data_IF_037218476009
#
_entry.id   IF_037218476009
#
_cell.length_a   1.000
_cell.length_b   1.000
_cell.length_c   1.000
_cell.angle_alpha   90.00
_cell.angle_beta   90.00
_cell.angle_gamma   90.00
#
_symmetry.space_group_name_H-M   'P 1'
#
loop_
_entity.id
_entity.type
_entity.pdbx_description
1 polymer ?
#
# COMPACT_ATOMS: atom_id res chain seq x y z
N UNK A 1 6.47 -31.55 -8.48
CA UNK A 1 7.55 -30.39 -8.45
C UNK A 1 8.00 -30.31 -7.50
N UNK A 2 9.27 -30.59 -7.34
CA UNK A 2 10.07 -30.25 -5.72
C UNK A 2 10.17 -29.11 -5.85
N UNK A 3 9.74 -28.37 -4.50
CA UNK A 3 9.82 -26.95 -4.23
C UNK A 3 11.08 -27.06 -3.88
N UNK A 4 12.48 -26.23 -4.31
CA UNK A 4 13.82 -26.41 -3.77
C UNK A 4 13.87 -25.10 -2.60
N UNK A 5 13.79 -25.41 -1.34
CA UNK A 5 13.93 -24.50 -0.32
C UNK A 5 14.82 -23.67 -0.86
N UNK A 6 15.24 -22.38 -0.77
CA UNK A 6 16.28 -21.76 -1.17
C UNK A 6 16.57 -21.64 0.63
N UNK A 7 17.30 -21.65 0.76
CA UNK A 7 18.26 -21.50 2.73
C UNK A 7 18.72 -20.33 2.88
N UNK A 8 17.68 -19.46 3.08
CA UNK A 8 17.74 -18.21 3.74
C UNK A 8 18.45 -17.85 4.95
N UNK A 9 19.95 -17.45 5.33
CA UNK A 9 20.62 -17.81 6.06
C UNK A 9 21.14 -19.16 6.24
N UNK A 10 22.35 -19.20 6.43
CA UNK A 10 23.62 -20.36 6.82
C UNK A 10 23.67 -19.93 8.27
N UNK A 11 22.74 -20.62 9.58
CA UNK A 11 23.42 -20.97 10.60
C UNK A 11 21.85 -21.44 11.79
N UNK A 12 20.31 -20.87 10.93
CA UNK A 12 19.45 -21.66 11.78
C UNK A 12 19.16 -23.06 11.76
N UNK A 13 19.35 -23.65 12.71
CA UNK A 13 19.20 -25.16 12.36
C UNK A 13 17.79 -25.37 13.44
N UNK A 14 16.97 -25.17 12.11
CA UNK A 14 15.23 -25.44 12.11
C UNK A 14 15.12 -26.79 12.71
N UNK A 15 15.88 -27.54 13.51
CA UNK A 15 16.00 -28.76 14.15
C UNK A 15 15.64 -28.69 15.57
N UNK A 16 15.97 -27.44 15.88
CA UNK A 16 16.10 -27.20 17.69
C UNK A 16 14.75 -27.34 18.34
N UNK A 17 14.47 -28.49 19.16
CA UNK A 17 13.43 -28.87 19.95
C UNK A 17 12.80 -27.10 20.67
N UNK A 18 11.50 -26.80 20.27
CA UNK A 18 11.22 -25.78 20.97
C UNK A 18 11.24 -25.84 22.42
N UNK A 19 11.67 -24.88 22.97
CA UNK A 19 11.79 -24.66 24.49
C UNK A 19 10.15 -24.88 25.39
N UNK A 20 10.63 -25.75 26.22
CA UNK A 20 8.93 -26.34 26.83
C UNK A 20 8.54 -24.99 27.34
N UNK A 21 6.96 -24.77 27.30
CA UNK A 21 6.51 -23.54 27.95
C UNK A 21 6.65 -23.57 29.56
N UNK A 22 7.35 -22.69 30.21
CA UNK A 22 7.51 -23.04 31.13
C UNK A 22 6.99 -21.65 32.34
N UNK A 23 6.25 -22.05 33.37
CA UNK A 23 5.45 -21.14 34.55
C UNK A 23 6.41 -20.05 34.91
N UNK A 24 7.60 -19.71 34.31
CA UNK A 24 8.78 -18.85 34.40
C UNK A 24 8.54 -17.42 34.24
N UNK A 25 7.60 -16.76 35.76
CA UNK A 25 7.74 -15.26 35.70
C UNK A 25 8.77 -14.04 35.64
N UNK A 26 10.21 -14.66 35.88
CA UNK A 26 11.08 -14.14 35.84
C UNK A 26 11.04 -12.95 35.11
N UNK A 27 10.75 -12.87 33.86
CA UNK A 27 10.53 -11.75 32.65
C UNK A 27 9.02 -10.77 32.45
N UNK A 28 7.88 -11.66 32.80
CA UNK A 28 6.70 -11.25 33.03
C UNK A 28 6.54 -9.82 33.58
N UNK A 29 6.18 -8.78 33.56
CA UNK A 29 6.14 -7.44 33.84
C UNK A 29 7.83 -7.06 34.66
N UNK A 30 8.68 -7.20 34.09
CA UNK A 30 10.30 -7.16 33.70
C UNK A 30 10.91 -6.36 33.07
N UNK A 31 11.46 -5.18 33.23
CA UNK A 31 11.90 -3.62 32.67
C UNK A 31 13.48 -4.76 32.37
N UNK A 32 13.29 -5.62 30.67
CA UNK A 32 14.59 -6.09 29.87
C UNK A 32 14.97 -5.37 29.02
N UNK A 33 16.37 -5.32 28.62
CA UNK A 33 16.47 -5.22 27.12
C UNK A 33 15.90 -6.28 25.88
N UNK A 34 15.31 -5.33 24.97
CA UNK A 34 15.11 -6.55 24.07
C UNK A 34 16.16 -7.09 23.48
N UNK A 35 15.27 -8.18 22.68
CA UNK A 35 16.59 -8.77 22.25
C UNK A 35 17.13 -8.15 20.72
N UNK A 36 18.46 -8.08 20.68
CA UNK A 36 19.07 -7.24 19.38
C UNK A 36 18.91 -5.78 19.55
N UNK A 37 18.71 -5.22 20.92
CA UNK A 37 19.09 -3.66 20.78
C UNK A 37 20.28 -3.20 20.65
N UNK A 38 21.15 -3.70 21.23
CA UNK A 38 22.38 -3.39 20.98
C UNK A 38 22.79 -2.91 19.51
N UNK A 39 22.95 -4.05 18.58
CA UNK A 39 23.21 -3.80 17.06
C UNK A 39 22.05 -2.24 16.67
N UNK A 40 21.40 -2.29 16.85
CA UNK A 40 20.43 -1.24 16.45
C UNK A 40 20.28 0.09 16.98
N UNK A 41 21.03 -0.12 17.88
CA UNK A 41 21.28 0.98 18.25
C UNK A 41 22.62 1.94 18.51
N UNK A 42 23.40 0.38 18.05
CA UNK A 42 24.72 1.09 17.29
C UNK A 42 24.77 1.83 16.17
N UNK A 43 23.86 1.38 15.10
CA UNK A 43 23.79 1.35 13.89
C UNK A 43 24.53 0.58 12.84
N UNK A 44 24.41 -0.99 13.72
CA UNK A 44 24.90 -2.03 13.24
C UNK A 44 23.19 -2.80 12.55
N UNK A 45 22.39 -1.82 12.74
CA UNK A 45 20.77 -2.24 11.89
C UNK A 45 21.30 -2.77 10.23
N UNK A 46 20.49 -3.51 9.71
CA UNK A 46 20.49 -4.20 8.24
C UNK A 46 18.97 -3.81 7.87
N UNK A 47 18.70 -2.76 7.17
CA UNK A 47 17.50 -2.63 6.69
C UNK A 47 17.48 -2.63 5.29
N UNK A 48 15.84 -2.83 4.67
CA UNK A 48 16.24 -3.17 3.35
C UNK A 48 16.90 -2.62 2.10
N UNK A 49 16.95 -1.18 2.71
CA UNK A 49 17.66 0.12 1.53
C UNK A 49 19.10 -0.08 2.22
N UNK A 50 19.54 -0.79 2.78
CA UNK A 50 20.94 -0.99 3.22
C UNK A 50 21.45 -2.21 2.42
N UNK A 51 20.41 -2.87 1.97
CA UNK A 51 21.06 -4.19 1.20
C UNK A 51 21.64 -3.44 -0.58
N UNK A 52 22.61 -4.39 -0.64
CA UNK A 52 23.34 -4.25 -2.14
C UNK A 52 23.41 -5.58 -2.75
N UNK A 53 23.10 -5.29 -3.75
CA UNK A 53 23.21 -7.15 -4.64
C UNK A 53 23.93 -6.63 -6.07
N UNK A 54 24.99 -7.52 -6.10
CA UNK A 54 25.37 -7.56 -7.34
C UNK A 54 24.48 -7.16 -8.97
N UNK A 55 24.44 -6.59 -9.78
CA UNK A 55 23.49 -6.04 -10.59
C UNK A 55 22.24 -5.68 -10.43
N UNK A 56 22.36 -4.97 -9.19
CA UNK A 56 20.74 -4.56 -8.81
C UNK A 56 20.36 -3.38 -9.75
N UNK A 57 19.46 -3.12 -10.24
CA UNK A 57 18.66 -2.61 -10.91
C UNK A 57 17.94 -1.38 -9.45
N UNK A 58 17.49 0.13 -10.23
CA UNK A 58 16.72 0.79 -9.53
C UNK A 58 15.50 1.38 -10.31
N UNK A 59 14.55 1.10 -9.24
CA UNK A 59 13.18 1.48 -9.67
C UNK A 59 12.73 3.22 -9.46
N UNK A 60 12.21 3.82 -10.17
CA UNK A 60 11.53 5.15 -9.76
C UNK A 60 10.59 5.83 -10.40
N UNK A 61 9.38 6.64 -9.98
CA UNK A 61 7.86 6.32 -10.46
C UNK A 61 7.56 7.61 -10.66
N UNK A 62 6.81 8.10 -11.73
CA UNK A 62 6.16 8.98 -11.67
C UNK A 62 5.10 8.91 -11.25
N UNK A 63 4.16 10.17 -10.43
CA UNK A 63 3.24 9.71 -9.86
C UNK A 63 2.29 10.98 -9.77
N UNK A 64 1.24 10.74 -9.71
CA UNK A 64 0.00 11.75 -10.01
C UNK A 64 0.51 12.98 -9.15
N UNK A 65 0.43 14.18 -9.83
CA UNK A 65 0.22 15.31 -8.76
C UNK A 65 -0.54 16.27 -8.51
N UNK A 66 -1.82 15.29 -8.73
CA UNK A 66 -3.46 15.71 -8.24
C UNK A 66 -3.97 14.59 -7.39
N UNK A 67 -5.46 15.04 -6.77
CA UNK A 67 -6.34 14.21 -5.72
C UNK A 67 -6.77 12.99 -6.82
N UNK A 68 -7.13 13.69 -8.14
CA UNK A 68 -8.28 12.68 -9.14
C UNK A 68 -7.75 13.01 -10.47
N UNK A 69 -7.07 12.06 -11.73
CA UNK A 69 -6.78 12.66 -12.98
C UNK A 69 -7.18 11.28 -13.83
N UNK A 70 -7.98 11.86 -15.20
CA UNK A 70 -8.02 10.70 -16.08
C UNK A 70 -6.30 10.78 -17.14
N UNK A 71 -5.90 9.74 -17.33
CA UNK A 71 -4.92 9.42 -17.76
C UNK A 71 -5.14 9.37 -19.24
N UNK A 72 -4.39 10.29 -20.20
CA UNK A 72 -4.61 10.78 -21.52
C UNK A 72 -4.02 9.42 -22.40
N UNK A 73 -2.35 9.45 -21.87
CA UNK A 73 -1.37 8.85 -22.40
C UNK A 73 -0.69 9.35 -21.78
N UNK A 74 0.71 8.19 -21.69
CA UNK A 74 2.41 8.50 -21.95
C UNK A 74 3.30 8.17 -22.48
N UNK A 75 3.82 9.45 -23.04
CA UNK A 75 5.14 9.47 -24.00
C UNK A 75 6.18 9.30 -23.30
N UNK A 76 7.17 7.97 -23.38
CA UNK A 76 8.46 7.43 -22.55
C UNK A 76 9.90 7.75 -23.70
N UNK A 77 9.16 7.62 -24.85
CA UNK A 77 10.46 7.23 -26.03
C UNK A 77 11.85 7.34 -25.47
N UNK A 78 11.87 8.93 -25.55
CA UNK A 78 12.92 9.58 -24.91
C UNK A 78 13.70 8.33 -23.80
N UNK A 79 12.90 8.65 -23.02
CA UNK A 79 13.67 8.14 -21.49
C UNK A 79 14.04 6.72 -21.75
N UNK A 80 13.15 5.68 -23.25
CA UNK A 80 13.64 4.42 -22.97
C UNK A 80 15.17 4.52 -23.90
N UNK A 81 15.01 5.16 -24.32
CA UNK A 81 16.56 5.71 -25.13
C UNK A 81 17.73 5.96 -24.78
N UNK A 82 16.92 6.52 -23.22
CA UNK A 82 18.48 7.63 -21.96
C UNK A 82 19.66 5.73 -22.00
N UNK A 83 20.89 6.07 -21.81
CA UNK A 83 22.01 5.24 -21.13
C UNK A 83 21.41 4.67 -19.89
N UNK A 84 21.88 3.35 -19.58
CA UNK A 84 21.21 2.65 -17.97
C UNK A 84 20.08 2.33 -17.91
N UNK A 85 19.12 3.35 -18.95
CA UNK A 85 17.60 2.79 -18.60
C UNK A 85 17.43 1.34 -18.98
N UNK A 86 16.83 0.53 -18.28
CA UNK A 86 16.53 -1.29 -18.78
C UNK A 86 14.88 -1.46 -18.71
N UNK A 87 13.88 -0.25 -18.34
CA UNK A 87 12.76 -0.61 -18.50
C UNK A 87 12.29 0.58 -18.29
N UNK A 88 11.15 1.20 -19.46
CA UNK A 88 10.05 2.26 -18.81
C UNK A 88 8.70 1.39 -18.82
N UNK A 89 7.73 1.14 -17.46
CA UNK A 89 6.60 0.83 -18.09
C UNK A 89 5.08 1.50 -17.38
N UNK A 90 4.24 1.45 -18.19
CA UNK A 90 2.91 2.17 -17.41
C UNK A 90 1.87 0.94 -16.89
N UNK A 91 1.01 1.40 -16.67
CA UNK A 91 -0.02 0.76 -16.46
C UNK A 91 -0.73 -0.56 -16.99
N UNK A 92 -0.37 -0.15 -18.18
CA UNK A 92 -1.45 -1.03 -18.79
C UNK A 92 0.06 -2.06 -19.32
N UNK A 93 1.22 -1.96 -19.32
CA UNK A 93 2.36 -3.05 -19.40
C UNK A 93 2.45 -3.38 -18.04
N UNK A 94 2.17 -3.42 -17.05
CA UNK A 94 2.01 -4.06 -15.72
C UNK A 94 0.57 -5.05 -15.85
N UNK A 95 -0.77 -4.63 -16.25
CA UNK A 95 -1.70 -5.17 -16.14
C UNK A 95 -1.75 -6.65 -16.63
N UNK A 96 -0.50 -6.86 -17.86
CA UNK A 96 -0.14 -8.03 -19.14
C UNK A 96 0.48 -9.24 -17.97
N UNK A 97 0.59 -8.80 -16.74
CA UNK A 97 1.90 -9.34 -15.96
C UNK A 97 1.36 -9.91 -14.52
N UNK A 98 0.84 -8.57 -14.15
CA UNK A 98 0.14 -8.49 -12.46
C UNK A 98 -1.27 -8.61 -12.69
N UNK A 99 -2.36 -9.09 -11.66
CA UNK A 99 -3.46 -9.00 -11.48
C UNK A 99 -3.67 -8.23 -10.21
N UNK A 100 -4.97 -7.17 -10.02
CA UNK A 100 -4.87 -6.60 -9.81
C UNK A 100 -5.23 -7.11 -8.16
N UNK A 101 -5.33 -6.36 -6.67
CA UNK A 101 -5.61 -6.64 -5.69
C UNK A 101 -7.14 -6.27 -5.42
N UNK A 102 -7.72 -6.73 -4.64
CA UNK A 102 -8.90 -6.52 -3.64
C UNK A 102 -8.74 -6.98 -2.57
N UNK A 103 -8.50 -5.59 -1.61
CA UNK A 103 -8.63 -6.02 -0.38
C UNK A 103 -9.80 -6.43 0.15
N UNK A 104 -10.39 -7.67 0.74
CA UNK A 104 -11.35 -7.80 1.42
C UNK A 104 -10.76 -8.85 3.17
N UNK A 105 -11.69 -8.36 3.91
CA UNK A 105 -11.42 -8.85 5.60
C UNK A 105 -12.55 -9.60 5.69
N UNK A 106 -12.39 -11.00 6.15
CA UNK A 106 -13.36 -11.77 6.72
C UNK A 106 -14.43 -11.16 7.20
N UNK A 107 -13.79 -10.57 8.27
CA UNK A 107 -14.22 -10.18 9.75
C UNK A 107 -15.07 -9.10 9.35
N UNK A 108 -14.98 -8.22 8.37
CA UNK A 108 -15.50 -7.37 7.22
C UNK A 108 -16.52 -7.54 6.80
N UNK A 109 -17.44 -8.29 7.10
CA UNK A 109 -18.79 -9.10 5.73
C UNK A 109 -19.40 -7.83 4.61
N UNK A 110 -18.95 -7.70 3.33
CA UNK A 110 -19.93 -6.96 2.58
C UNK A 110 -18.78 -5.90 2.46
N UNK A 111 -17.80 -5.07 2.89
CA UNK A 111 -16.71 -4.70 2.76
C UNK A 111 -16.49 -4.67 0.93
N UNK A 112 -16.37 -3.43 0.68
CA UNK A 112 -16.44 -3.10 -1.08
C UNK A 112 -14.98 -2.64 -0.92
N UNK A 113 -14.32 -3.36 -1.95
CA UNK A 113 -12.82 -2.62 -2.66
C UNK A 113 -12.60 -2.62 -4.08
N UNK A 114 -12.11 -1.64 -4.82
CA UNK A 114 -11.98 -1.55 -5.88
C UNK A 114 -10.85 -2.19 -6.04
N UNK A 115 -10.67 -2.93 -7.79
CA UNK A 115 -9.11 -3.73 -7.62
C UNK A 115 -8.07 -2.71 -7.72
N UNK A 116 -7.14 -2.99 -7.28
CA UNK A 116 -6.28 -1.70 -7.51
C UNK A 116 -4.80 -2.80 -7.90
N UNK A 117 -4.74 -2.00 -9.19
CA UNK A 117 -3.29 -2.14 -9.48
C UNK A 117 -2.07 -1.42 -9.35
N UNK A 118 -0.92 -2.41 -9.81
CA UNK A 118 0.38 -1.60 -9.02
C UNK A 118 0.71 -0.31 -9.51
N UNK A 119 0.22 0.01 -10.77
CA UNK A 119 -0.13 1.60 -12.06
C UNK A 119 -1.06 1.94 -12.03
N UNK A 120 -1.14 2.90 -11.92
CA UNK A 120 -2.87 3.50 -12.01
C UNK A 120 -3.20 3.04 -13.88
N UNK A 121 -3.94 2.63 -14.12
CA UNK A 121 -4.55 2.43 -15.68
C UNK A 121 -4.90 3.34 -16.37
N UNK A 122 -6.83 3.80 -16.14
CA UNK A 122 -7.11 4.77 -16.74
C UNK A 122 -7.47 6.29 -16.42
N UNK A 123 -7.23 6.05 -14.54
CA UNK A 123 -7.43 7.09 -13.85
C UNK A 123 -6.03 6.78 -12.72
N UNK A 124 -5.45 8.06 -12.43
CA UNK A 124 -5.40 7.71 -10.46
C UNK A 124 -6.15 8.82 -9.91
N UNK A 125 -6.16 8.09 -8.64
CA UNK A 125 -7.81 8.21 -7.26
C UNK A 125 -7.37 9.01 -6.40
N UNK A 126 -5.61 9.17 -6.04
CA UNK A 126 -5.27 10.28 -5.29
C UNK A 126 -3.98 10.61 -5.67
N UNK A 127 -2.98 11.85 -5.18
CA UNK A 127 -2.34 12.16 -5.21
C UNK A 127 -1.10 11.22 -5.05
N UNK A 128 -0.34 11.55 -5.81
CA UNK A 128 1.00 10.11 -5.17
C UNK A 128 0.64 8.87 -5.72
N UNK A 129 -0.36 8.67 -6.42
CA UNK A 129 -0.76 7.33 -7.48
C UNK A 129 0.36 6.88 -8.55
N UNK A 130 1.12 5.94 -8.21
CA UNK A 130 2.49 5.47 -9.29
C UNK A 130 1.65 5.31 -10.85
N UNK A 131 1.76 6.28 -11.34
CA UNK A 131 1.11 5.78 -12.87
C UNK A 131 2.19 5.16 -14.15
N UNK A 132 3.46 5.29 -13.44
CA UNK A 132 4.88 4.91 -14.59
C UNK A 132 5.91 4.68 -13.68
N UNK A 133 6.66 3.21 -14.50
CA UNK A 133 7.66 2.74 -13.72
C UNK A 133 8.93 2.97 -14.30
N UNK A 134 10.24 3.67 -14.01
CA UNK A 134 11.39 3.98 -15.07
C UNK A 134 12.43 2.76 -13.96
N UNK A 135 13.13 1.90 -14.67
CA UNK A 135 14.15 0.79 -14.05
C UNK A 135 15.06 1.53 -15.30
N UNK A 136 16.13 1.33 -13.99
CA UNK A 136 17.77 1.55 -14.90
C UNK A 136 18.92 1.07 -13.65
N UNK A 137 20.45 0.85 -14.15
CA UNK A 137 21.31 0.44 -13.76
C UNK A 137 21.61 0.99 -12.55
N UNK A 138 21.27 2.51 -12.54
CA UNK A 138 21.63 3.14 -11.00
C UNK A 138 20.75 4.13 -10.37
N UNK A 139 20.11 3.89 -9.86
CA UNK A 139 19.49 5.59 -9.25
C UNK A 139 19.01 6.99 -9.69
N UNK A 140 20.59 7.22 -10.02
CA UNK A 140 20.78 8.59 -10.91
C UNK A 140 20.01 8.84 -12.02
N UNK A 141 20.47 7.78 -12.89
CA UNK A 141 20.08 7.24 -14.66
C UNK A 141 18.34 6.79 -14.47
N UNK A 142 18.19 6.52 -13.31
CA UNK A 142 16.55 6.23 -13.53
C UNK A 142 15.91 7.77 -12.99
N UNK A 143 16.05 8.48 -12.19
CA UNK A 143 15.75 9.69 -11.96
C UNK A 143 15.93 10.82 -12.79
N UNK A 144 17.10 11.04 -14.11
CA UNK A 144 17.66 11.63 -15.11
C UNK A 144 16.34 11.18 -16.08
N UNK A 145 16.09 9.58 -16.73
CA UNK A 145 15.02 9.57 -17.72
C UNK A 145 13.87 9.92 -16.96
N UNK A 146 13.39 9.70 -15.79
CA UNK A 146 12.39 10.20 -15.36
C UNK A 146 11.62 11.52 -16.02
N UNK A 147 12.42 12.27 -15.49
CA UNK A 147 12.21 13.72 -16.00
C UNK A 147 12.09 13.98 -17.81
N UNK A 148 12.25 13.25 -18.44
CA UNK A 148 11.66 13.03 -19.80
C UNK A 148 10.37 12.35 -19.77
N UNK A 149 10.00 11.82 -19.04
CA UNK A 149 8.84 10.96 -19.22
C UNK A 149 7.60 12.25 -19.14
N UNK A 150 6.62 11.71 -20.14
CA UNK A 150 5.73 12.56 -20.43
C UNK A 150 4.35 12.22 -20.36
N UNK A 151 3.32 12.29 -19.17
CA UNK A 151 2.12 12.01 -19.13
C UNK A 151 1.28 13.38 -19.47
N UNK A 152 0.04 12.93 -20.35
CA UNK A 152 -0.84 13.70 -20.60
C UNK A 152 -2.37 13.27 -20.02
N UNK A 153 -2.62 14.14 -19.34
CA UNK A 153 -3.62 14.03 -18.48
C UNK A 153 -4.83 15.10 -18.36
N UNK A 154 -6.09 14.61 -17.97
CA UNK A 154 -7.15 15.82 -17.64
C UNK A 154 -7.71 15.42 -15.95
N UNK A 155 -7.55 17.02 -15.19
CA UNK A 155 -7.99 16.94 -14.09
C UNK A 155 -9.58 16.66 -13.85
N UNK A 156 -9.63 15.70 -13.05
CA UNK A 156 -11.14 14.97 -12.72
C UNK A 156 -11.56 15.66 -11.29
N UNK A 157 -12.97 16.16 -11.04
CA UNK A 157 -13.87 16.37 -9.68
C UNK A 157 -13.20 14.92 -8.23
N UNK A 158 -12.18 15.73 -7.24
CA UNK A 158 -12.22 14.55 -6.08
C UNK A 158 -13.03 14.84 -5.31
N UNK A 159 -13.79 13.66 -4.06
CA UNK A 159 -14.25 13.59 -3.50
C UNK A 159 -13.31 13.79 -2.21
N UNK A 160 -13.01 14.94 -1.76
CA UNK A 160 -12.13 15.30 -0.22
C UNK A 160 -12.75 14.96 0.95
N UNK A 161 -14.11 15.16 1.03
CA UNK A 161 -14.62 15.01 2.02
C UNK A 161 -15.73 13.76 2.40
N UNK A 162 -15.50 13.49 3.55
CA UNK A 162 -15.70 12.17 4.11
C UNK A 162 -17.46 12.04 4.32
N UNK A 163 -17.59 13.64 4.93
CA UNK A 163 -19.50 13.54 5.06
C UNK A 163 -20.31 14.05 4.45
N UNK A 164 -19.78 14.53 3.05
CA UNK A 164 -20.19 14.46 2.22
C UNK A 164 -20.33 13.08 0.72
N UNK A 165 -19.50 12.43 1.29
CA UNK A 165 -19.03 11.61 0.41
C UNK A 165 -20.27 10.27 -0.30
N UNK A 166 -21.38 10.39 0.64
CA UNK A 166 -22.67 9.72 -0.03
C UNK A 166 -23.55 10.74 -0.95
N UNK A 167 -23.39 11.93 -0.66
CA UNK A 167 -24.22 12.62 -1.54
C UNK A 167 -24.51 12.17 -2.59
N UNK A 168 -25.28 12.41 -3.27
CA UNK A 168 -25.57 12.47 -4.76
C UNK A 168 -24.41 13.32 -5.81
N UNK A 169 -24.06 14.18 -5.12
CA UNK A 169 -23.44 15.38 -6.13
C UNK A 169 -21.96 15.22 -6.04
N UNK A 170 -21.46 14.07 -5.34
CA UNK A 170 -20.27 14.01 -4.70
C UNK A 170 -19.33 13.36 -5.43
N UNK A 171 -18.22 13.24 -6.05
CA UNK A 171 -18.04 12.42 -7.23
C UNK A 171 -18.00 10.95 -6.90
N UNK A 172 -18.45 9.76 -7.77
CA UNK A 172 -18.05 8.66 -7.50
C UNK A 172 -16.51 8.36 -7.87
N UNK A 173 -15.51 7.66 -6.98
CA UNK A 173 -14.29 7.79 -7.01
C UNK A 173 -14.06 6.07 -8.09
N UNK A 174 -14.87 5.29 -7.51
CA UNK A 174 -15.26 3.91 -8.27
C UNK A 174 -16.23 3.75 -8.54
N UNK A 175 -17.05 4.26 -9.82
CA UNK A 175 -18.31 4.06 -10.23
C UNK A 175 -18.72 2.56 -10.63
N UNK A 176 -18.16 1.79 -10.74
CA UNK A 176 -18.22 0.27 -10.65
C UNK A 176 -19.09 0.24 -8.97
N UNK A 177 -18.61 0.91 -8.24
CA UNK A 177 -18.84 0.05 -6.91
C UNK A 177 -20.82 1.02 -6.38
N UNK A 178 -21.12 1.54 -7.52
CA UNK A 178 -22.17 2.33 -7.36
C UNK A 178 -22.53 3.55 -5.72
N UNK A 179 -21.63 3.73 -4.78
CA UNK A 179 -21.30 4.56 -4.06
C UNK A 179 -20.10 4.43 -3.47
N UNK A 180 -19.62 5.69 -2.75
CA UNK A 180 -18.12 5.81 -1.90
C UNK A 180 -18.45 4.94 -0.51
N UNK A 181 -19.34 4.44 -0.46
CA UNK A 181 -19.30 3.50 1.03
C UNK A 181 -18.71 2.31 0.87
N UNK A 182 -17.48 2.49 1.50
CA UNK A 182 -16.53 1.23 1.58
C UNK A 182 -17.36 0.19 2.38
N UNK A 183 -17.67 0.33 3.41
CA UNK A 183 -18.17 -0.72 4.48
C UNK A 183 -19.29 -0.09 5.56
N UNK A 184 -20.06 -0.92 6.00
CA UNK A 184 -21.07 0.01 7.34
C UNK A 184 -21.28 -1.65 8.20
N UNK A 185 -20.98 -1.02 9.40
CA UNK A 185 -20.74 -1.88 10.65
C UNK A 185 -22.37 -1.22 11.66
N UNK A 186 -22.81 -2.20 12.05
CA UNK A 186 -24.00 -2.06 13.04
C UNK A 186 -23.82 -2.37 14.16
N UNK A 187 -23.64 -2.01 15.54
CA UNK A 187 -23.75 -2.31 17.05
C UNK A 187 -24.65 -2.43 17.60
N UNK A 188 -25.87 -3.48 17.72
CA UNK A 188 -26.78 -3.64 18.56
C UNK A 188 -26.92 -4.26 19.56
N UNK A 189 -26.58 -3.96 20.72
CA UNK A 189 -26.52 -4.82 22.04
C UNK A 189 -27.62 -4.47 23.40
N UNK A 190 -28.33 -5.11 23.20
CA UNK A 190 -29.29 -5.03 24.57
C UNK A 190 -30.73 -3.44 24.13
N UNK A 191 -31.28 -3.69 24.69
CA UNK A 191 -32.54 -2.70 24.42
C UNK A 191 -31.95 -1.16 24.33
N UNK A 192 -31.30 -0.71 23.61
CA UNK A 192 -30.58 0.47 23.43
C UNK A 192 -32.04 1.73 23.54
N UNK A 193 -32.82 1.71 22.78
CA UNK A 193 -34.24 2.38 23.04
C UNK A 193 -34.84 2.65 24.11
N UNK A 194 -35.24 1.61 24.66
CA UNK A 194 -35.72 1.64 26.40
C UNK A 194 -34.61 2.48 27.55
N UNK A 195 -33.78 1.87 26.66
CA UNK A 195 -32.36 2.48 28.18
C UNK A 195 -32.18 3.87 27.74
N UNK A 196 -32.77 4.51 26.77
CA UNK A 196 -32.42 6.03 26.53
C UNK A 196 -33.77 6.83 27.13
N UNK A 197 -34.85 6.22 26.46
CA UNK A 197 -36.39 6.37 27.58
C UNK A 197 -36.15 6.65 28.43
N UNK A 198 -35.45 5.77 29.37
CA UNK A 198 -35.41 5.81 31.21
C UNK A 198 -34.68 6.32 31.44
N UNK A 199 -33.49 6.78 31.00
CA UNK A 199 -31.83 7.31 31.03
C UNK A 199 -32.39 8.69 32.39
N UNK A 200 -32.12 9.29 33.36
CA UNK A 200 -32.32 10.14 33.96
C UNK A 200 -31.50 11.27 33.69
N UNK A 201 -30.39 10.65 32.53
CA UNK A 201 -29.42 12.05 31.75
C UNK A 201 -29.10 11.60 30.80
N UNK A 202 -29.37 12.15 29.49
CA UNK A 202 -28.59 12.21 28.37
C UNK A 202 -27.76 12.84 27.75
N UNK A 203 -26.71 12.77 27.24
CA UNK A 203 -25.61 13.33 26.74
C UNK A 203 -25.03 13.46 25.65
N UNK A 204 -25.18 14.46 24.88
CA UNK A 204 -24.22 14.47 23.19
C UNK A 204 -23.89 15.33 23.31
N UNK A 205 -22.43 15.54 22.44
CA UNK A 205 -21.43 15.72 22.17
C UNK A 205 -21.35 15.91 20.81
N UNK A 206 -21.75 17.22 19.70
CA UNK A 206 -21.11 17.68 18.29
C UNK A 206 -20.02 17.48 18.15
#
# INVERSE_FOLDING_TARGET
MKRDTVNLEPGIDHAKPLTPVNDDQRYIGASVPRGGIERLTQGLGQYVDDIELPRMAHVVFWRSPIAHMRIKSVNADFARAMPGVLLVADGQDLAKVCKPWVATLEHLAGMKSAPQYPLALDRACWQGEPVVAVVAETRAEAEDALAYVQVDWEELPAATDMLTALDPATPLIHPELGDNLCFTRSLNVGDVDETFARAEVVAEID
#
